data_IF_749473967865
#
_entry.id   IF_749473967865
#
_cell.length_a   1.000
_cell.length_b   1.000
_cell.length_c   1.000
_cell.angle_alpha   90.00
_cell.angle_beta   90.00
_cell.angle_gamma   90.00
#
_symmetry.space_group_name_H-M   'P 1'
#
loop_
_entity.id
_entity.type
_entity.pdbx_description
1 polymer ?
#
# COMPACT_ATOMS: atom_id res chain seq x y z
N UNK A 1 -15.52 -13.48 11.01
CA UNK A 1 -14.45 -12.67 8.90
C UNK A 1 -15.17 -11.97 8.16
N UNK A 2 -16.45 -12.06 7.59
CA UNK A 2 -17.11 -10.73 6.98
C UNK A 2 -17.84 -10.03 8.19
N UNK A 3 -18.60 -10.36 9.15
CA UNK A 3 -19.30 -9.88 10.07
C UNK A 3 -18.71 -9.22 11.10
N UNK A 4 -17.26 -9.50 11.82
CA UNK A 4 -16.65 -8.38 12.47
C UNK A 4 -16.30 -7.47 11.53
N UNK A 5 -15.95 -7.18 9.96
CA UNK A 5 -15.66 -6.52 9.50
C UNK A 5 -16.77 -5.44 8.82
N UNK A 6 -17.86 -5.92 9.09
CA UNK A 6 -18.94 -4.96 9.02
C UNK A 6 -18.97 -4.48 10.46
N UNK A 7 -18.94 -5.07 11.48
CA UNK A 7 -19.04 -4.31 12.65
C UNK A 7 -17.79 -3.36 13.13
N UNK A 8 -16.90 -3.38 12.87
CA UNK A 8 -15.97 -2.69 12.65
C UNK A 8 -16.14 -1.28 11.64
N UNK A 9 -16.94 -1.84 10.40
CA UNK A 9 -16.68 -0.36 9.52
C UNK A 9 -18.19 0.38 9.45
N UNK A 10 -19.04 -0.42 10.68
CA UNK A 10 -20.39 0.52 11.38
C UNK A 10 -20.30 1.53 12.81
N UNK A 11 -18.90 0.56 13.19
CA UNK A 11 -18.51 1.78 14.82
C UNK A 11 -17.72 3.02 14.20
N UNK A 12 -16.53 2.54 12.89
CA UNK A 12 -16.08 3.32 12.61
C UNK A 12 -17.29 4.78 11.64
N UNK A 13 -18.55 4.23 11.19
CA UNK A 13 -18.92 5.15 11.02
C UNK A 13 -20.26 5.94 12.06
N UNK A 14 -20.53 5.23 13.39
CA UNK A 14 -21.33 5.76 14.40
C UNK A 14 -20.20 6.51 14.90
N UNK A 15 -19.32 6.56 15.44
CA UNK A 15 -17.92 7.09 16.17
C UNK A 15 -17.25 7.84 14.96
N UNK A 16 -17.51 8.38 13.56
CA UNK A 16 -16.97 8.48 12.84
C UNK A 16 -15.28 8.74 12.99
N UNK A 17 -14.32 7.87 13.01
CA UNK A 17 -13.34 7.58 13.67
C UNK A 17 -12.40 8.22 12.00
N UNK A 18 -11.42 8.30 11.82
CA UNK A 18 -10.25 8.70 10.50
C UNK A 18 -9.79 7.33 10.49
N UNK A 19 -9.45 6.00 11.07
CA UNK A 19 -8.98 5.09 11.22
C UNK A 19 -9.96 4.12 10.71
N UNK A 20 -9.75 2.77 10.21
CA UNK A 20 -10.30 1.78 10.37
C UNK A 20 -9.19 0.55 9.66
N UNK A 21 -9.53 -0.39 11.14
CA UNK A 21 -8.59 -1.74 10.95
C UNK A 21 -9.38 -2.96 10.90
N UNK A 22 -9.31 -3.62 9.65
CA UNK A 22 -9.78 -5.09 9.18
C UNK A 22 -8.55 -6.08 8.95
N UNK A 23 -7.62 -5.85 9.76
CA UNK A 23 -6.51 -7.16 10.21
C UNK A 23 -7.18 -8.29 10.21
N UNK A 24 -6.98 -9.25 9.45
CA UNK A 24 -6.59 -10.60 10.03
C UNK A 24 -8.06 -11.33 9.97
N UNK A 25 -8.98 -11.21 9.27
CA UNK A 25 -9.80 -11.13 9.19
C UNK A 25 -10.62 -12.40 8.26
N UNK A 26 -9.64 -12.82 7.49
CA UNK A 26 -9.09 -13.72 6.62
C UNK A 26 -10.65 -13.42 5.44
N UNK A 27 -10.83 -12.07 5.20
CA UNK A 27 -10.43 -11.76 3.93
C UNK A 27 -10.65 -12.02 2.60
N UNK A 28 -11.61 -12.58 1.55
CA UNK A 28 -11.27 -12.45 0.04
C UNK A 28 -11.31 -11.28 -0.49
N UNK A 29 -12.25 -10.92 -0.26
CA UNK A 29 -12.52 -9.69 -0.54
C UNK A 29 -12.91 -8.86 0.09
N UNK A 30 -12.83 -6.85 0.01
CA UNK A 30 -13.05 -5.45 0.31
C UNK A 30 -14.46 -5.53 0.69
N UNK A 31 -15.20 -5.85 1.85
CA UNK A 31 -16.57 -5.04 1.94
C UNK A 31 -16.97 -3.81 1.07
N UNK A 32 -17.85 -3.90 0.26
CA UNK A 32 -18.31 -2.53 -0.35
C UNK A 32 -18.92 -2.13 0.56
N UNK A 33 -19.44 -2.19 2.15
CA UNK A 33 -19.86 -1.09 3.20
C UNK A 33 -18.55 0.03 3.26
N UNK A 34 -17.18 -0.97 3.10
CA UNK A 34 -16.12 0.28 2.92
C UNK A 34 -15.93 1.46 2.65
N UNK A 35 -17.44 2.20 1.47
CA UNK A 35 -17.24 3.43 0.62
C UNK A 35 -18.12 3.74 1.90
N UNK A 36 -19.27 3.67 2.68
CA UNK A 36 -19.62 4.32 3.80
C UNK A 36 -18.78 5.09 4.60
N UNK A 37 -17.13 4.93 5.17
CA UNK A 37 -16.38 5.54 5.72
C UNK A 37 -15.46 6.15 4.97
N UNK A 38 -15.94 6.45 3.77
CA UNK A 38 -14.92 7.13 2.53
C UNK A 38 -13.73 8.29 3.43
N UNK A 39 -14.32 8.77 4.06
CA UNK A 39 -13.69 10.00 4.76
C UNK A 39 -12.23 9.57 5.47
N UNK A 40 -12.59 8.38 5.99
CA UNK A 40 -11.00 8.00 6.84
C UNK A 40 -9.80 7.72 6.16
N UNK A 41 -8.85 8.54 6.81
CA UNK A 41 -7.44 8.79 6.48
C UNK A 41 -6.38 7.24 6.68
N UNK A 42 -6.64 6.43 7.61
CA UNK A 42 -5.85 5.47 7.55
C UNK A 42 -7.06 4.17 7.35
N UNK A 43 -6.15 3.47 6.71
CA UNK A 43 -6.67 1.60 6.51
C UNK A 43 -5.75 0.85 6.59
N UNK A 44 -6.28 -0.15 7.55
CA UNK A 44 -5.35 -1.62 7.63
C UNK A 44 -6.25 -2.50 7.35
N UNK A 45 -5.70 -3.21 6.00
CA UNK A 45 -6.35 -4.79 4.96
C UNK A 45 -5.44 -5.65 5.37
N UNK A 46 -4.19 -5.47 6.45
CA UNK A 46 -3.36 -6.83 6.13
C UNK A 46 -3.51 -8.25 7.05
N UNK A 47 -2.97 -9.03 6.43
CA UNK A 47 -3.18 -10.31 6.96
C UNK A 47 -4.63 -10.79 6.60
N UNK A 48 -4.94 -10.58 5.13
CA UNK A 48 -6.27 -11.03 4.80
C UNK A 48 -5.74 -11.93 3.31
N UNK A 49 -6.89 -12.49 2.85
CA UNK A 49 -6.92 -12.96 1.27
C UNK A 49 -6.78 -12.57 0.02
N UNK A 50 -6.84 -10.64 0.37
CA UNK A 50 -8.09 -10.07 -0.87
C UNK A 50 -6.26 -10.17 -1.63
N UNK A 51 -6.71 -10.13 -3.10
CA UNK A 51 -6.34 -9.83 -4.39
C UNK A 51 -6.93 -8.64 -4.86
N UNK A 52 -7.68 -8.69 -5.08
CA UNK A 52 -8.96 -7.12 -5.79
C UNK A 52 -8.65 -5.69 -4.55
N UNK A 53 -8.37 -4.78 -5.16
CA UNK A 53 -8.25 -3.81 -4.12
C UNK A 53 -9.07 -2.24 -4.94
N UNK A 54 -9.65 -3.14 -6.15
CA UNK A 54 -9.93 -1.72 -6.91
C UNK A 54 -11.36 -0.74 -6.49
N UNK A 55 -11.71 -1.39 -5.15
CA UNK A 55 -12.77 -0.80 -4.45
C UNK A 55 -11.95 0.56 -4.12
N UNK A 56 -11.03 0.12 -4.11
CA UNK A 56 -10.14 1.48 -2.84
C UNK A 56 -9.99 3.23 -3.89
N UNK A 57 -10.53 2.74 -5.14
CA UNK A 57 -10.38 4.18 -5.78
C UNK A 57 -11.49 4.86 -5.20
N UNK A 58 -12.34 4.73 -4.81
CA UNK A 58 -13.23 5.71 -3.78
C UNK A 58 -12.74 6.36 -2.75
N UNK A 59 -11.72 5.55 -2.48
CA UNK A 59 -11.15 6.07 -0.72
C UNK A 59 -10.35 7.11 -0.97
N UNK A 60 -10.69 8.73 -1.61
CA UNK A 60 -9.54 9.29 -1.67
C UNK A 60 -8.86 9.99 -0.58
N UNK A 61 -9.00 10.16 0.37
CA UNK A 61 -8.82 10.50 1.80
C UNK A 61 -7.61 9.83 2.31
N UNK A 62 -7.22 8.79 1.91
CA UNK A 62 -6.56 7.77 2.31
C UNK A 62 -4.96 8.29 2.02
N UNK A 63 -4.27 8.11 3.47
CA UNK A 63 -2.65 8.92 3.32
C UNK A 63 -1.69 7.90 4.32
N UNK A 64 -2.78 6.71 4.65
CA UNK A 64 -2.14 5.65 4.93
C UNK A 64 -3.28 4.93 4.73
N UNK A 65 -2.11 2.84 4.26
CA UNK A 65 -2.84 2.25 3.73
C UNK A 65 -1.90 0.97 4.13
N UNK A 66 -2.39 0.01 4.68
CA UNK A 66 -1.86 -1.45 4.76
C UNK A 66 -2.11 -2.53 4.67
N UNK A 67 -1.65 -3.14 3.40
CA UNK A 67 -2.36 -4.39 2.50
C UNK A 67 -1.19 -5.73 2.87
N UNK A 68 -0.14 -5.87 4.16
CA UNK A 68 0.58 -6.27 4.82
C UNK A 68 -0.06 -8.02 4.21
N UNK A 69 0.76 -9.12 3.72
CA UNK A 69 0.33 -9.97 3.51
C UNK A 69 -1.07 -10.41 2.88
N UNK A 70 -1.09 -10.14 1.73
CA UNK A 70 -2.28 -10.39 1.01
C UNK A 70 -2.03 -11.29 -0.45
N UNK A 71 -2.86 -11.09 -1.40
CA UNK A 71 -2.33 -11.98 -2.68
C UNK A 71 -2.76 -10.94 -3.66
N UNK A 72 -2.49 -9.64 -3.62
CA UNK A 72 -2.17 -8.49 -4.19
C UNK A 72 -1.41 -8.47 -5.32
N UNK A 73 -1.69 -8.60 -6.79
CA UNK A 73 -0.55 -8.47 -7.88
C UNK A 73 -1.04 -7.43 -8.84
N UNK A 74 -1.94 -6.43 -8.93
CA UNK A 74 -1.91 -5.28 -9.40
C UNK A 74 -2.37 -4.36 -8.28
N UNK A 75 -1.38 -3.24 -8.75
CA UNK A 75 -1.50 -2.04 -7.40
C UNK A 75 -1.73 -0.62 -8.42
N UNK A 76 -2.21 -0.93 -9.84
CA UNK A 76 -2.48 0.13 -10.15
C UNK A 76 -3.54 1.26 -9.52
N UNK A 77 -4.76 0.96 -9.17
CA UNK A 77 -5.88 2.09 -8.28
C UNK A 77 -5.03 2.80 -7.08
N UNK A 78 -4.33 2.33 -6.88
CA UNK A 78 -3.50 3.50 -6.33
C UNK A 78 -2.75 4.58 -6.71
N UNK A 79 -2.97 4.79 -8.33
CA UNK A 79 -2.37 6.09 -8.87
C UNK A 79 -3.63 7.21 -8.49
N UNK A 80 -5.12 6.52 -8.63
CA UNK A 80 -6.62 7.29 -7.77
C UNK A 80 -6.21 7.93 -6.94
N UNK A 81 -5.48 7.58 -5.65
CA UNK A 81 -5.08 8.08 -4.32
C UNK A 81 -3.80 8.89 -3.86
N UNK A 82 -4.32 10.29 -4.21
CA UNK A 82 -3.57 11.14 -4.17
C UNK A 82 -2.47 11.72 -3.03
N UNK A 83 -3.18 10.94 -1.75
CA UNK A 83 -3.13 11.95 -0.39
C UNK A 83 -2.01 10.54 0.18
N UNK A 84 -1.56 9.58 -0.48
CA UNK A 84 -1.17 8.30 -0.03
C UNK A 84 0.46 8.74 0.51
N UNK A 85 0.74 9.05 1.37
CA UNK A 85 1.86 8.80 2.32
C UNK A 85 2.51 8.00 3.02
N UNK A 86 1.69 6.86 3.23
CA UNK A 86 2.51 5.39 4.00
C UNK A 86 1.74 4.35 3.09
N UNK A 87 2.30 3.50 2.59
CA UNK A 87 2.11 2.20 1.74
C UNK A 87 2.76 1.27 2.35
N UNK A 88 2.09 0.04 2.76
CA UNK A 88 2.48 -0.85 3.24
C UNK A 88 2.05 -2.29 2.69
N UNK A 89 2.99 -2.81 1.39
CA UNK A 89 2.54 -4.22 0.74
C UNK A 89 3.46 -4.84 0.34
N UNK A 90 4.33 -5.37 1.69
CA UNK A 90 4.99 -6.63 2.42
C UNK A 90 4.56 -8.09 2.13
N UNK A 91 5.01 -8.85 1.73
CA UNK A 91 4.30 -9.92 1.49
C UNK A 91 2.86 -10.08 0.65
N UNK A 92 3.41 -10.11 -0.77
CA UNK A 92 2.34 -9.85 -1.61
C UNK A 92 2.85 -10.21 -3.10
N UNK A 93 2.36 -10.23 -3.74
CA UNK A 93 2.85 -10.56 -5.25
C UNK A 93 2.99 -9.61 -6.89
N UNK A 94 3.29 -8.42 -5.67
CA UNK A 94 3.55 -7.47 -6.99
C UNK A 94 4.81 -7.43 -7.59
N UNK A 95 4.80 -7.22 -9.15
CA UNK A 95 5.90 -7.14 -10.26
C UNK A 95 6.24 -5.95 -10.74
N UNK A 96 5.50 -4.86 -10.79
CA UNK A 96 5.28 -3.50 -10.81
C UNK A 96 4.57 -2.45 -10.03
N UNK A 97 5.43 -1.31 -9.82
CA UNK A 97 5.22 -0.49 -8.89
C UNK A 97 5.47 0.90 -9.38
N UNK A 98 5.49 0.81 -11.55
CA UNK A 98 5.29 2.25 -12.24
C UNK A 98 4.23 3.34 -11.84
N UNK A 99 3.22 2.35 -11.60
CA UNK A 99 1.95 3.59 -11.57
C UNK A 99 2.40 4.56 -10.60
N UNK A 100 3.38 4.36 -9.63
CA UNK A 100 3.42 4.98 -8.07
C UNK A 100 3.68 6.40 -8.49
N UNK A 101 4.28 6.72 -9.80
CA UNK A 101 5.35 8.35 -10.05
C UNK A 101 4.58 8.81 -9.74
N UNK A 102 2.97 9.39 -10.04
CA UNK A 102 2.33 9.80 -9.90
C UNK A 102 2.15 10.59 -8.07
N UNK A 103 2.61 9.85 -7.51
CA UNK A 103 2.15 10.03 -5.78
C UNK A 103 3.56 11.05 -5.39
N UNK A 104 3.97 11.63 -5.46
CA UNK A 104 4.82 12.89 -5.38
C UNK A 104 4.86 13.35 -3.56
N UNK A 105 3.77 12.66 -3.13
CA UNK A 105 3.92 13.20 -1.40
C UNK A 105 4.14 11.48 -0.77
N UNK A 106 4.41 10.70 -1.71
CA UNK A 106 4.80 9.23 -1.01
C UNK A 106 5.94 9.55 -0.42
N UNK A 107 6.16 8.74 1.22
CA UNK A 107 7.42 9.37 2.05
C UNK A 107 7.69 7.93 3.12
N UNK A 108 6.81 7.33 2.91
CA UNK A 108 7.59 5.41 2.99
C UNK A 108 6.59 4.61 2.06
N UNK A 109 7.63 3.72 1.51
CA UNK A 109 6.97 2.50 1.07
C UNK A 109 7.68 1.11 1.26
N UNK A 110 6.76 0.35 1.98
CA UNK A 110 7.54 -1.13 2.69
C UNK A 110 6.60 -2.27 1.56
N UNK A 111 7.49 -2.80 0.66
CA UNK A 111 7.27 -4.12 -0.36
C UNK A 111 7.96 -5.40 -0.26
N UNK A 112 8.49 -5.08 0.77
CA UNK A 112 9.99 -6.83 1.14
C UNK A 112 8.63 -7.94 0.31
N UNK A 113 9.56 -8.93 0.57
CA UNK A 113 8.85 -10.18 0.29
C UNK A 113 7.67 -10.38 -1.02
N UNK A 114 8.10 -9.52 -2.16
CA UNK A 114 7.60 -9.56 -3.39
C UNK A 114 8.03 -10.30 -4.87
N UNK A 115 7.55 -9.62 -5.95
CA UNK A 115 7.88 -10.31 -7.01
C UNK A 115 8.93 -9.15 -8.14
N UNK A 116 9.08 -8.31 -7.33
CA UNK A 116 9.94 -7.11 -8.22
C UNK A 116 11.54 -7.18 -8.81
N UNK A 117 11.08 -7.25 -10.19
CA UNK A 117 12.57 -7.52 -10.98
C UNK A 117 13.07 -6.60 -11.27
N UNK A 118 12.48 -5.27 -11.07
CA UNK A 118 12.57 -3.66 -11.77
C UNK A 118 12.19 -2.71 -10.62
N UNK A 119 12.98 -1.61 -10.38
CA UNK A 119 12.33 -0.47 -10.25
C UNK A 119 12.00 0.56 -11.10
N UNK A 120 10.85 1.52 -11.43
CA UNK A 120 10.88 2.61 -11.65
C UNK A 120 11.69 3.96 -11.90
N UNK A 121 11.55 4.60 -12.32
CA UNK A 121 12.84 5.77 -11.88
C UNK A 121 12.47 6.28 -10.56
N UNK A 122 13.11 6.38 -9.35
CA UNK A 122 12.86 6.84 -8.37
C UNK A 122 12.93 8.49 -8.06
N UNK A 123 13.41 8.73 -8.81
CA UNK A 123 13.51 10.51 -9.04
C UNK A 123 12.25 11.50 -8.89
N UNK A 124 11.38 10.45 -9.00
CA UNK A 124 9.74 11.03 -8.28
C UNK A 124 9.24 11.18 -7.42
N UNK A 125 10.51 10.93 -6.20
CA UNK A 125 9.53 10.48 -4.85
C UNK A 125 10.55 11.70 -4.12
N UNK A 126 10.40 12.98 -4.30
CA UNK A 126 11.30 14.15 -3.70
C UNK A 126 11.11 14.06 -2.32
N UNK A 127 10.06 13.21 -1.54
CA UNK A 127 9.44 13.13 -0.47
C UNK A 127 9.93 11.82 0.74
N UNK A 128 10.44 10.97 -0.25
CA UNK A 128 10.52 9.71 0.45
C UNK A 128 12.16 9.35 1.12
N UNK A 129 11.21 8.92 2.60
CA UNK A 129 12.16 8.72 3.44
C UNK A 129 12.92 7.53 3.61
N UNK A 130 11.85 6.42 3.47
CA UNK A 130 12.32 5.16 3.79
C UNK A 130 11.39 3.86 2.31
N UNK A 131 12.34 3.74 1.96
CA UNK A 131 12.17 2.10 0.77
C UNK A 131 12.84 0.76 1.68
N UNK A 132 11.72 -0.04 1.77
CA UNK A 132 12.26 -1.43 1.83
C UNK A 132 11.52 -2.25 0.65
N UNK A 133 12.67 -2.97 -0.05
CA UNK A 133 12.36 -3.94 -1.33
C UNK A 133 13.16 -5.64 -0.91
N UNK A 134 13.93 -5.44 0.10
CA UNK A 134 13.86 -6.58 0.88
C UNK A 134 13.46 -8.19 0.18
N UNK A 135 13.70 -8.92 0.47
CA UNK A 135 13.51 -10.35 -0.31
C UNK A 135 12.68 -10.04 -1.78
N UNK A 136 13.40 -9.18 -2.70
CA UNK A 136 12.29 -9.17 -3.61
C UNK A 136 13.68 -9.61 -5.18
N UNK A 137 13.62 -10.52 -6.38
CA UNK A 137 14.13 -10.71 -7.09
C UNK A 137 14.61 -9.74 -7.90
N UNK A 138 15.51 -8.83 -7.56
CA UNK A 138 15.92 -7.47 -8.10
C UNK A 138 16.94 -7.74 -9.13
N UNK A 139 16.86 -7.25 -10.52
CA UNK A 139 18.09 -7.62 -11.42
C UNK A 139 18.22 -6.05 -11.41
N UNK A 140 17.54 -4.96 -11.77
CA UNK A 140 17.77 -3.96 -11.87
C UNK A 140 16.55 -2.62 -11.19
N UNK A 141 17.56 -1.45 -10.76
CA UNK A 141 18.44 -0.81 -10.64
C UNK A 141 20.00 -1.39 -9.47
N UNK A 142 21.07 -1.55 -9.93
CA UNK A 142 21.61 -2.12 -8.85
C UNK A 142 21.88 -0.90 -7.90
N UNK A 143 22.02 -1.53 -6.46
CA UNK A 143 22.13 -0.93 -5.31
C UNK A 143 22.86 0.53 -5.24
N UNK A 144 24.23 0.42 -6.23
CA UNK A 144 24.53 1.65 -6.11
C UNK A 144 24.27 3.13 -7.19
N UNK A 145 23.45 2.13 -8.20
CA UNK A 145 22.51 3.44 -8.89
C UNK A 145 21.46 4.13 -7.90
N UNK A 146 20.60 2.92 -7.57
CA UNK A 146 19.90 3.59 -6.06
C UNK A 146 20.11 4.40 -5.30
N UNK A 147 21.69 4.06 -4.46
CA UNK A 147 22.10 5.17 -3.76
C UNK A 147 22.66 6.80 -3.99
N UNK A 148 23.12 6.45 -5.45
CA UNK A 148 23.04 7.35 -6.29
C UNK A 148 21.75 8.23 -6.49
N UNK A 149 20.95 7.61 -6.65
CA UNK A 149 19.47 8.33 -7.22
C UNK A 149 18.49 8.77 -5.89
N UNK A 150 18.76 7.96 -4.88
CA UNK A 150 18.08 8.77 -3.88
C UNK A 150 19.30 8.67 -2.61
N UNK A 151 20.02 9.54 -2.40
CA UNK A 151 21.68 9.07 -1.42
C UNK A 151 20.89 9.82 -0.05
N UNK A 152 19.68 10.30 -0.02
CA UNK A 152 19.29 10.18 1.47
C UNK A 152 18.03 9.69 1.93
N UNK A 153 18.25 8.49 1.12
CA UNK A 153 16.51 7.52 1.54
C UNK A 153 17.64 5.82 2.19
N UNK A 154 16.64 5.83 3.42
CA UNK A 154 17.06 4.54 3.95
C UNK A 154 16.65 3.36 3.01
N UNK A 155 17.38 2.60 2.21
CA UNK A 155 17.19 1.67 1.22
C UNK A 155 17.57 0.10 1.93
N UNK A 156 16.49 -0.97 1.91
CA UNK A 156 16.78 -1.97 2.61
C UNK A 156 16.86 -3.19 1.17
N UNK A 157 17.71 -3.80 1.23
CA UNK A 157 17.56 -4.83 -0.07
C UNK A 157 18.32 -6.40 0.40
N UNK A 158 17.98 -7.15 1.55
CA UNK A 158 17.93 -8.37 1.49
C UNK A 158 17.45 -9.33 1.94
#
# INVERSE_FOLDING_TARGET
MLEEALRRIEVTKKENLHYLDLKGLELDEIPKEILEVSWIGALSLSQNNISDISLLSHMSNLHKLALTGNKIDDISVLEQLPKLRFIFLANNFISDISMLKSQARLKKLVIHTNKLSSLPDLSHFPLFVYLDISDNPLESPSFEEMQKMLPLLKIYKY
#
